data_IF_741057234136
#
_entry.id   IF_741057234136
#
_cell.length_a   1.000
_cell.length_b   1.000
_cell.length_c   1.000
_cell.angle_alpha   90.00
_cell.angle_beta   90.00
_cell.angle_gamma   90.00
#
_symmetry.space_group_name_H-M   'P 1'
#
loop_
_entity.id
_entity.type
_entity.pdbx_description
1 polymer ?
#
# COMPACT_ATOMS: atom_id res chain seq x y z
N UNK A 1 -78.81 -7.36 -7.63
CA UNK A 1 -77.88 -7.71 -8.69
C UNK A 1 -76.27 -7.20 -7.98
N UNK A 2 -75.49 -8.19 -7.57
CA UNK A 2 -75.90 -9.73 -7.25
C UNK A 2 -75.26 -10.25 -9.00
N UNK A 3 -74.22 -11.16 -9.41
CA UNK A 3 -73.81 -12.18 -8.01
C UNK A 3 -72.14 -11.79 -8.65
N UNK A 4 -71.53 -12.29 -7.59
CA UNK A 4 -71.28 -13.85 -6.57
C UNK A 4 -70.91 -15.04 -7.42
N UNK A 5 -69.79 -16.32 -7.29
CA UNK A 5 -69.23 -16.74 -6.09
C UNK A 5 -68.00 -17.35 -6.88
N UNK A 6 -67.16 -17.40 -6.22
CA UNK A 6 -65.99 -18.27 -6.49
C UNK A 6 -65.07 -18.70 -5.46
N UNK A 7 -64.92 -19.62 -4.64
CA UNK A 7 -63.68 -20.17 -3.21
C UNK A 7 -63.90 -21.75 -3.77
N UNK A 8 -62.90 -22.74 -2.87
CA UNK A 8 -62.03 -22.31 -2.10
C UNK A 8 -60.15 -23.01 -2.70
N UNK A 9 -59.27 -23.44 -1.95
CA UNK A 9 -59.31 -24.28 -0.76
C UNK A 9 -57.64 -24.10 -0.65
N UNK A 10 -56.88 -23.99 0.01
CA UNK A 10 -56.52 -24.61 1.80
C UNK A 10 -55.51 -26.03 1.81
N UNK A 11 -54.41 -26.19 2.42
CA UNK A 11 -53.51 -27.58 2.69
C UNK A 11 -52.46 -27.51 1.63
N UNK A 12 -51.36 -28.04 2.66
CA UNK A 12 -50.70 -28.37 3.85
C UNK A 12 -49.37 -28.48 4.58
N UNK A 13 -49.17 -27.79 5.97
CA UNK A 13 -47.62 -28.15 6.42
C UNK A 13 -47.40 -29.78 6.55
N UNK A 14 -46.56 -30.60 6.16
CA UNK A 14 -45.82 -31.51 7.25
C UNK A 14 -44.17 -31.80 7.53
N UNK A 15 -43.78 -31.91 8.63
CA UNK A 15 -42.77 -32.20 9.03
C UNK A 15 -41.74 -33.56 8.67
N UNK A 16 -40.66 -34.09 8.11
CA UNK A 16 -40.01 -35.31 8.71
C UNK A 16 -39.14 -35.10 9.45
N UNK A 17 -38.23 -36.07 10.11
CA UNK A 17 -36.67 -36.08 10.22
C UNK A 17 -36.71 -37.59 10.69
N UNK A 18 -34.95 -38.12 10.17
CA UNK A 18 -34.86 -39.26 10.35
C UNK A 18 -33.11 -39.05 10.31
N UNK A 19 -32.25 -39.24 11.36
CA UNK A 19 -31.43 -39.84 12.28
C UNK A 19 -31.22 -41.06 12.29
N UNK A 20 -30.04 -41.86 12.81
CA UNK A 20 -29.43 -42.91 12.59
C UNK A 20 -28.94 -43.52 11.44
N UNK A 21 -27.71 -44.10 11.17
CA UNK A 21 -27.36 -45.29 12.51
C UNK A 21 -25.57 -45.33 12.09
N UNK A 22 -24.94 -45.62 13.11
CA UNK A 22 -23.86 -46.35 13.64
C UNK A 22 -23.26 -47.33 13.00
N UNK A 23 -22.39 -47.88 12.62
CA UNK A 23 -20.75 -48.25 13.46
C UNK A 23 -19.59 -48.16 12.56
N UNK A 24 -18.48 -48.68 13.08
CA UNK A 24 -17.89 -49.06 14.28
C UNK A 24 -16.28 -48.91 13.81
N UNK A 25 -14.95 -49.13 15.31
CA UNK A 25 -13.64 -49.76 15.54
C UNK A 25 -14.25 -51.25 15.97
N UNK A 26 -13.00 -51.58 15.87
CA UNK A 26 -11.97 -51.71 16.70
C UNK A 26 -10.12 -52.53 16.43
N UNK A 27 -9.20 -51.87 16.73
CA UNK A 27 -7.98 -52.87 17.52
C UNK A 27 -6.81 -53.95 16.53
N UNK A 28 -5.89 -54.44 16.74
CA UNK A 28 -5.50 -54.51 17.56
C UNK A 28 -3.58 -54.96 17.24
N UNK A 29 -2.62 -54.69 18.49
CA UNK A 29 -1.45 -55.39 18.49
C UNK A 29 -0.76 -55.81 17.45
N UNK A 30 1.06 -55.65 16.99
CA UNK A 30 1.87 -55.18 18.23
C UNK A 30 2.28 -57.02 18.11
N UNK A 31 3.76 -57.33 17.58
CA UNK A 31 4.60 -58.40 18.22
C UNK A 31 5.72 -58.07 17.51
N UNK A 32 7.18 -58.23 18.61
CA UNK A 32 8.58 -58.07 18.27
C UNK A 32 8.92 -59.64 17.40
N UNK A 33 9.81 -59.68 17.20
CA UNK A 33 11.24 -60.82 16.69
C UNK A 33 12.36 -60.60 16.32
N UNK A 34 13.53 -60.76 16.73
CA UNK A 34 15.02 -60.67 16.57
C UNK A 34 15.40 -61.80 15.50
N UNK A 35 15.83 -61.76 14.91
CA UNK A 35 17.10 -62.34 14.34
C UNK A 35 18.37 -61.72 13.94
N UNK A 36 19.19 -62.85 13.90
CA UNK A 36 20.60 -62.28 13.49
C UNK A 36 21.42 -63.20 12.39
N UNK A 37 21.94 -62.15 11.55
CA UNK A 37 23.04 -62.77 10.45
C UNK A 37 23.66 -61.55 10.02
N UNK A 38 25.14 -62.33 9.05
CA UNK A 38 26.38 -61.62 9.52
C UNK A 38 26.60 -60.82 7.91
N UNK A 39 27.09 -59.93 7.57
CA UNK A 39 28.65 -59.79 7.69
C UNK A 39 28.89 -58.21 6.50
N UNK A 40 30.15 -57.87 6.81
CA UNK A 40 30.91 -57.01 5.89
C UNK A 40 29.54 -55.80 4.71
N UNK A 41 29.92 -54.16 5.40
CA UNK A 41 31.68 -53.53 5.00
C UNK A 41 31.08 -52.24 5.52
N UNK A 42 32.00 -51.53 5.78
CA UNK A 42 32.34 -50.19 5.93
C UNK A 42 32.12 -48.99 6.65
N UNK A 43 32.46 -48.64 7.09
CA UNK A 43 32.84 -47.13 7.60
C UNK A 43 31.21 -45.86 7.07
N UNK A 44 31.12 -45.11 8.42
CA UNK A 44 30.49 -44.18 8.47
C UNK A 44 30.52 -43.73 10.17
N UNK A 45 30.77 -43.24 10.77
CA UNK A 45 30.78 -42.71 12.33
C UNK A 45 30.43 -41.38 12.24
N UNK A 46 29.73 -40.43 12.15
CA UNK A 46 29.20 -39.44 12.49
C UNK A 46 30.10 -38.13 13.02
N UNK A 47 30.11 -36.88 11.90
CA UNK A 47 30.85 -35.72 12.34
C UNK A 47 30.04 -34.60 12.25
N UNK A 48 30.06 -33.93 12.91
CA UNK A 48 29.30 -31.96 13.51
C UNK A 48 29.55 -31.12 12.08
N UNK A 49 28.61 -30.57 11.49
CA UNK A 49 28.18 -29.88 10.77
C UNK A 49 28.88 -28.41 11.61
N UNK A 50 29.79 -28.35 12.01
CA UNK A 50 30.27 -27.49 12.07
C UNK A 50 30.48 -26.40 10.73
N UNK A 51 29.92 -24.99 10.96
CA UNK A 51 30.39 -24.19 10.20
C UNK A 51 31.87 -23.38 10.79
N UNK A 52 32.40 -24.16 9.23
CA UNK A 52 33.81 -23.51 9.68
C UNK A 52 34.11 -22.45 8.86
N UNK A 53 33.75 -20.81 9.06
CA UNK A 53 34.34 -19.76 8.65
C UNK A 53 35.79 -20.05 8.38
N UNK A 54 36.19 -19.91 7.37
CA UNK A 54 37.73 -19.97 6.88
C UNK A 54 37.75 -18.31 6.94
N UNK A 55 38.10 -18.01 8.38
CA UNK A 55 38.76 -16.86 8.49
C UNK A 55 39.65 -16.24 7.76
N UNK A 56 39.17 -15.95 6.58
CA UNK A 56 40.37 -15.29 5.85
C UNK A 56 40.47 -13.73 6.52
N UNK A 57 41.94 -13.78 6.65
CA UNK A 57 42.12 -12.57 7.73
C UNK A 57 41.89 -11.53 6.80
N UNK A 58 41.54 -10.37 6.68
CA UNK A 58 41.13 -9.11 6.17
C UNK A 58 42.23 -8.31 6.32
N UNK A 59 43.53 -8.83 5.23
CA UNK A 59 44.49 -8.19 4.96
C UNK A 59 44.07 -6.79 4.11
N UNK A 60 44.56 -6.02 5.22
CA UNK A 60 44.21 -4.01 4.73
C UNK A 60 45.06 -3.84 3.51
N UNK A 61 44.29 -3.33 2.38
CA UNK A 61 44.96 -2.74 1.15
C UNK A 61 46.51 -2.06 1.33
N UNK A 62 46.89 -1.74 2.30
CA UNK A 62 47.79 -0.71 3.02
C UNK A 62 48.85 -2.08 3.07
N UNK A 63 48.25 -3.19 3.95
CA UNK A 63 49.47 -4.16 4.26
C UNK A 63 49.77 -4.66 2.86
N UNK A 64 48.81 -5.63 2.00
CA UNK A 64 49.28 -6.02 0.80
C UNK A 64 49.95 -5.38 0.28
N UNK A 65 49.87 -4.24 -0.28
CA UNK A 65 50.76 -3.02 -0.86
C UNK A 65 51.81 -2.98 -0.25
N UNK A 66 52.20 -2.85 1.46
CA UNK A 66 53.28 -2.55 2.12
C UNK A 66 54.42 -3.68 2.04
N UNK A 67 53.65 -4.71 1.53
CA UNK A 67 54.53 -6.45 1.69
C UNK A 67 54.83 -6.54 0.56
N UNK A 68 54.24 -5.96 -0.57
CA UNK A 68 55.00 -6.30 -2.02
C UNK A 68 55.63 -5.05 -2.55
N UNK A 69 55.48 -4.05 -1.77
CA UNK A 69 56.85 -3.22 -1.66
C UNK A 69 58.29 -3.66 -1.21
N UNK A 70 57.69 -4.24 0.18
CA UNK A 70 59.35 -5.22 0.87
C UNK A 70 59.56 -6.07 0.20
N UNK A 71 58.89 -6.98 -0.65
CA UNK A 71 59.26 -7.97 -1.39
C UNK A 71 59.81 -7.62 -2.37
N UNK A 72 59.65 -5.88 -2.78
CA UNK A 72 60.31 -5.94 -4.46
C UNK A 72 61.65 -4.57 -3.99
N UNK A 73 61.93 -4.63 -2.12
CA UNK A 73 63.30 -4.07 -2.00
C UNK A 73 63.71 -5.38 -1.69
N UNK A 74 63.67 -6.36 -1.10
CA UNK A 74 64.70 -7.58 -0.76
C UNK A 74 65.20 -8.32 -1.95
N UNK A 75 64.19 -8.24 -3.10
CA UNK A 75 64.46 -8.60 -4.55
C UNK A 75 65.85 -8.02 -5.15
N UNK A 76 65.41 -6.55 -5.09
CA UNK A 76 66.84 -5.68 -5.44
C UNK A 76 67.96 -6.15 -4.87
N UNK A 77 67.63 -6.14 -3.16
CA UNK A 77 69.17 -6.58 -2.39
C UNK A 77 69.66 -8.05 -2.87
N UNK A 78 68.79 -8.90 -3.18
CA UNK A 78 69.48 -10.37 -3.90
C UNK A 78 70.25 -10.15 -4.92
N UNK A 79 69.51 -9.32 -5.91
CA UNK A 79 70.20 -8.79 -7.05
C UNK A 79 71.52 -7.99 -7.14
N UNK A 80 71.63 -7.09 -6.10
CA UNK A 80 72.94 -6.53 -5.86
C UNK A 80 73.62 -7.65 -5.20
N UNK A 81 73.49 -8.43 -4.33
CA UNK A 81 73.95 -9.17 -3.75
C UNK A 81 74.86 -10.54 -4.55
N UNK A 82 73.96 -11.06 -5.79
CA UNK A 82 74.17 -11.59 -6.99
C UNK A 82 75.49 -11.10 -7.77
N UNK A 83 75.61 -10.13 -8.05
CA UNK A 83 76.54 -9.27 -8.84
C UNK A 83 78.14 -9.27 -8.11
N UNK A 84 77.95 -9.63 -6.56
CA UNK A 84 79.52 -9.35 -6.05
C UNK A 84 79.70 -11.07 -5.42
N UNK A 85 79.02 -11.84 -5.16
CA UNK A 85 79.22 -13.46 -4.53
C UNK A 85 80.09 -14.15 -5.84
N UNK A 86 80.95 -14.59 -5.47
CA UNK A 86 82.05 -15.54 -5.68
C UNK A 86 81.54 -16.97 -5.54
N UNK A 87 80.97 -17.18 -4.80
CA UNK A 87 80.67 -18.50 -4.16
C UNK A 87 79.44 -18.97 -4.69
N UNK A 88 79.55 -20.02 -5.86
CA UNK A 88 78.35 -20.78 -6.54
C UNK A 88 76.95 -21.65 -5.17
N UNK A 89 77.45 -21.75 -4.15
CA UNK A 89 76.28 -22.09 -3.22
C UNK A 89 75.16 -21.05 -2.26
N UNK A 90 76.43 -19.90 -2.44
CA UNK A 90 75.59 -18.62 -1.57
C UNK A 90 74.84 -17.78 -3.10
N UNK A 91 75.06 -17.95 -4.55
CA UNK A 91 74.56 -17.09 -5.49
C UNK A 91 73.33 -18.16 -5.79
N UNK A 92 73.38 -19.45 -5.82
CA UNK A 92 72.05 -20.39 -5.75
C UNK A 92 70.81 -19.93 -5.10
N UNK A 93 71.58 -19.79 -3.46
CA UNK A 93 71.26 -19.47 -2.05
C UNK A 93 70.07 -18.16 -2.99
N UNK A 94 71.09 -17.10 -3.21
CA UNK A 94 70.22 -15.87 -3.82
C UNK A 94 69.28 -15.68 -5.13
N UNK A 95 69.35 -16.57 -5.88
CA UNK A 95 68.34 -16.95 -7.05
C UNK A 95 67.47 -17.93 -6.65
N UNK A 96 67.70 -18.71 -5.72
CA UNK A 96 66.04 -19.37 -5.04
C UNK A 96 65.09 -18.41 -3.85
N UNK A 97 65.71 -17.56 -3.50
CA UNK A 97 65.74 -16.72 -2.66
C UNK A 97 64.61 -15.18 -3.05
N UNK A 98 65.33 -14.51 -4.20
CA UNK A 98 64.49 -13.51 -5.00
C UNK A 98 63.30 -14.47 -6.11
N UNK A 99 63.76 -15.88 -6.68
CA UNK A 99 62.57 -16.26 -6.84
C UNK A 99 61.27 -16.29 -6.48
N UNK A 100 61.40 -16.84 -5.11
CA UNK A 100 60.58 -17.18 -3.93
C UNK A 100 59.65 -16.15 -4.10
N UNK A 101 60.86 -14.91 -3.64
CA UNK A 101 59.83 -13.28 -3.50
C UNK A 101 59.18 -12.82 -4.68
N UNK A 102 59.64 -13.48 -5.82
CA UNK A 102 59.05 -12.95 -7.10
C UNK A 102 57.70 -13.64 -7.12
N UNK A 103 57.53 -14.96 -6.82
CA UNK A 103 56.53 -15.57 -6.48
C UNK A 103 55.41 -15.15 -5.42
N UNK A 104 56.08 -14.38 -4.33
CA UNK A 104 54.68 -14.12 -3.31
C UNK A 104 54.48 -12.85 -3.91
N UNK A 105 55.16 -11.62 -4.69
CA UNK A 105 54.96 -10.27 -4.77
C UNK A 105 53.61 -10.58 -6.22
N UNK A 106 54.12 -11.60 -6.78
CA UNK A 106 52.70 -11.68 -7.82
C UNK A 106 51.14 -12.21 -7.30
N UNK A 107 51.54 -13.16 -6.20
CA UNK A 107 50.25 -13.76 -5.55
C UNK A 107 49.73 -12.39 -4.86
N UNK A 108 50.49 -11.35 -3.99
CA UNK A 108 49.79 -10.19 -3.73
C UNK A 108 49.36 -9.19 -4.64
N UNK A 109 49.64 -9.29 -5.87
CA UNK A 109 49.06 -8.77 -7.16
C UNK A 109 47.78 -8.80 -7.53
N UNK A 110 47.77 -10.19 -7.72
CA UNK A 110 46.69 -10.82 -7.99
C UNK A 110 45.53 -10.95 -7.18
N UNK A 111 45.65 -10.75 -5.29
CA UNK A 111 44.82 -10.23 -4.31
C UNK A 111 44.54 -8.90 -4.48
N UNK A 112 45.42 -8.01 -4.81
CA UNK A 112 45.20 -6.52 -4.95
C UNK A 112 44.48 -6.04 -5.81
N UNK A 113 44.82 -6.63 -7.27
CA UNK A 113 43.83 -6.50 -8.52
C UNK A 113 42.05 -7.05 -8.22
N UNK A 114 42.29 -7.85 -7.61
CA UNK A 114 40.58 -8.36 -7.30
C UNK A 114 39.88 -7.79 -6.13
N UNK A 115 40.77 -7.54 -4.80
CA UNK A 115 40.03 -6.35 -3.89
C UNK A 115 39.66 -4.86 -4.76
N UNK A 116 40.60 -4.72 -5.43
CA UNK A 116 40.04 -3.17 -6.17
C UNK A 116 39.27 -3.28 -7.26
N UNK A 117 38.72 -4.52 -8.12
CA UNK A 117 37.20 -5.09 -8.72
C UNK A 117 36.49 -5.24 -8.05
N UNK A 118 36.69 -5.77 -6.75
CA UNK A 118 35.69 -6.03 -5.63
C UNK A 118 34.84 -4.28 -5.30
N UNK A 119 35.92 -3.45 -5.03
CA UNK A 119 35.77 -2.24 -4.38
C UNK A 119 34.41 -1.67 -5.63
N UNK A 120 35.20 -1.67 -7.10
CA UNK A 120 34.34 -1.04 -7.76
C UNK A 120 33.00 -1.16 -8.00
N UNK A 121 33.02 -2.53 -8.30
CA UNK A 121 31.85 -3.27 -8.16
C UNK A 121 30.99 -3.35 -7.39
N UNK A 122 31.17 -2.81 -6.03
CA UNK A 122 30.37 -2.37 -4.50
C UNK A 122 29.84 -0.88 -4.64
N UNK A 123 31.08 -0.22 -5.16
CA UNK A 123 30.76 1.27 -5.86
C UNK A 123 29.21 1.33 -6.79
N UNK A 124 29.74 0.60 -7.67
CA UNK A 124 29.00 0.71 -8.89
C UNK A 124 27.36 0.02 -8.38
N UNK A 125 27.14 -1.10 -7.73
CA UNK A 125 25.64 -1.34 -6.77
C UNK A 125 25.52 -0.44 -6.17
N UNK A 126 26.03 -0.19 -5.34
CA UNK A 126 25.27 0.65 -4.66
C UNK A 126 25.09 2.39 -5.69
N UNK A 127 25.54 2.90 -6.00
CA UNK A 127 24.90 3.58 -6.97
C UNK A 127 23.77 3.17 -8.33
N UNK A 128 24.15 2.23 -8.05
CA UNK A 128 22.46 1.17 -9.26
C UNK A 128 21.54 1.24 -7.76
N UNK A 129 21.43 0.93 -6.97
CA UNK A 129 20.42 0.53 -5.70
C UNK A 129 19.88 2.28 -5.00
N UNK A 130 21.01 3.55 -5.08
CA UNK A 130 20.25 4.55 -4.84
C UNK A 130 19.31 5.24 -6.35
N UNK A 131 19.71 4.66 -7.19
CA UNK A 131 19.30 5.27 -8.70
C UNK A 131 17.71 4.41 -8.44
N UNK A 132 17.56 3.15 -8.58
CA UNK A 132 16.16 2.59 -8.49
C UNK A 132 15.70 3.16 -7.64
N UNK A 133 16.14 2.90 -6.09
CA UNK A 133 15.09 4.48 -4.93
C UNK A 133 14.48 5.34 -5.54
N UNK A 134 15.49 5.99 -6.39
CA UNK A 134 14.96 7.47 -6.82
C UNK A 134 13.86 7.26 -8.04
N UNK A 135 14.16 6.53 -8.77
CA UNK A 135 12.92 6.01 -9.71
C UNK A 135 11.71 5.60 -9.09
N UNK A 136 11.84 4.90 -8.47
CA UNK A 136 10.61 4.43 -7.47
C UNK A 136 10.21 5.39 -6.88
N UNK A 137 10.41 6.23 -6.17
CA UNK A 137 10.05 7.24 -5.47
C UNK A 137 9.30 8.40 -6.66
N UNK A 138 9.85 8.73 -7.95
CA UNK A 138 9.67 9.23 -8.85
C UNK A 138 7.87 8.74 -9.52
N UNK A 139 8.44 7.37 -9.71
CA UNK A 139 6.70 6.94 -10.11
C UNK A 139 5.73 6.73 -9.08
N UNK A 140 5.84 6.38 -7.60
CA UNK A 140 5.06 6.89 -6.77
C UNK A 140 4.54 8.18 -6.67
N UNK A 141 5.41 9.24 -7.29
CA UNK A 141 4.83 10.29 -6.90
C UNK A 141 3.70 10.80 -8.14
N UNK A 142 4.34 10.27 -9.47
CA UNK A 142 3.91 10.59 -10.50
C UNK A 142 2.84 9.99 -10.67
N UNK A 143 2.31 8.80 -10.15
CA UNK A 143 1.10 7.93 -10.04
C UNK A 143 0.25 8.40 -9.00
N UNK A 144 0.77 9.16 -8.04
CA UNK A 144 -0.30 10.04 -7.04
C UNK A 144 -0.94 11.17 -7.28
N UNK A 145 -0.12 11.84 -9.26
CA UNK A 145 -0.75 13.05 -9.76
C UNK A 145 -1.26 12.70 -11.13
N UNK A 146 -1.37 11.22 -11.42
CA UNK A 146 -2.15 11.03 -12.14
C UNK A 146 -3.68 10.22 -12.11
N UNK A 147 -3.13 9.62 -10.65
CA UNK A 147 -4.41 10.08 -9.59
C UNK A 147 -4.96 10.73 -8.87
N UNK A 148 -5.32 11.95 -9.09
CA UNK A 148 -5.72 13.41 -8.65
C UNK A 148 -6.76 13.66 -9.63
N UNK A 149 -7.87 12.73 -9.57
CA UNK A 149 -8.94 13.22 -10.50
C UNK A 149 -9.62 14.40 -10.83
N UNK A 150 -9.67 14.61 -9.25
CA UNK A 150 -10.97 15.99 -8.90
C UNK A 150 -11.07 16.84 -9.57
N UNK A 151 -10.01 17.47 -10.52
CA UNK A 151 -9.77 18.88 -11.31
C UNK A 151 -10.64 18.17 -12.69
N UNK A 152 -11.09 17.47 -13.17
CA UNK A 152 -12.04 17.06 -14.36
C UNK A 152 -13.04 17.18 -14.21
N UNK A 153 -13.48 18.08 -15.59
CA UNK A 153 -15.16 18.14 -15.92
C UNK A 153 -15.81 17.02 -16.08
N UNK A 154 -17.15 16.50 -15.99
CA UNK A 154 -17.93 16.16 -16.39
C UNK A 154 -18.32 15.98 -17.90
N UNK A 155 -18.04 15.17 -18.33
CA UNK A 155 -18.59 14.76 -19.76
C UNK A 155 -20.03 14.54 -19.75
N UNK A 156 -20.85 13.65 -18.92
CA UNK A 156 -22.23 13.18 -18.43
C UNK A 156 -22.94 13.58 -19.73
N UNK A 157 -24.13 12.98 -20.41
CA UNK A 157 -25.23 13.59 -20.04
C UNK A 157 -25.94 14.29 -19.16
N UNK A 158 -27.15 14.42 -19.19
CA UNK A 158 -27.89 15.03 -18.13
C UNK A 158 -28.79 13.30 -17.88
N UNK A 159 -28.95 12.46 -18.66
CA UNK A 159 -29.59 11.12 -18.61
C UNK A 159 -28.99 10.44 -17.85
N UNK A 160 -27.72 10.28 -18.06
CA UNK A 160 -26.37 9.54 -16.98
C UNK A 160 -26.39 10.12 -15.81
N UNK A 161 -26.40 11.52 -15.31
CA UNK A 161 -26.46 12.11 -14.14
C UNK A 161 -27.76 11.97 -13.59
N UNK A 162 -28.81 12.07 -14.06
CA UNK A 162 -30.26 11.73 -13.29
C UNK A 162 -30.59 9.86 -13.51
N UNK A 163 -29.94 9.58 -14.03
CA UNK A 163 -29.69 7.62 -13.80
C UNK A 163 -28.85 7.52 -12.56
N UNK A 164 -27.86 7.67 -12.53
CA UNK A 164 -26.90 7.43 -11.43
C UNK A 164 -27.02 7.98 -10.15
N UNK A 165 -27.99 9.05 -10.17
CA UNK A 165 -28.71 10.05 -8.77
C UNK A 165 -29.62 9.28 -8.08
N UNK A 166 -30.88 8.87 -9.45
CA UNK A 166 -31.92 7.45 -8.92
C UNK A 166 -31.65 6.77 -8.25
N UNK A 167 -30.23 6.19 -8.92
CA UNK A 167 -29.77 4.55 -8.06
C UNK A 167 -29.15 5.51 -6.58
N UNK A 168 -28.51 6.21 -6.32
CA UNK A 168 -27.63 6.83 -5.23
C UNK A 168 -29.12 6.93 -4.14
N UNK A 169 -30.39 7.35 -4.77
CA UNK A 169 -31.57 8.03 -4.34
C UNK A 169 -31.92 6.49 -3.42
N UNK A 170 -31.92 5.47 -3.57
CA UNK A 170 -32.64 4.58 -3.67
C UNK A 170 -31.66 3.87 -2.60
N UNK A 171 -30.52 3.21 -3.39
CA UNK A 171 -29.45 2.82 -2.36
C UNK A 171 -29.51 3.63 -0.93
N UNK A 172 -29.00 4.96 -0.69
CA UNK A 172 -28.79 5.55 0.48
C UNK A 172 -30.22 5.41 0.88
N UNK A 173 -31.25 5.03 1.06
CA UNK A 173 -32.77 5.55 1.43
C UNK A 173 -32.71 6.81 1.28
N UNK A 174 -32.83 7.74 0.34
CA UNK A 174 -32.65 9.11 0.47
C UNK A 174 -33.78 10.22 -0.06
N UNK A 175 -34.94 8.85 -0.64
CA UNK A 175 -35.68 9.41 -1.03
C UNK A 175 -36.77 10.14 -0.31
N UNK A 176 -38.14 11.05 -0.53
CA UNK A 176 -38.92 11.50 0.62
C UNK A 176 -40.25 10.67 -0.05
N UNK A 177 -40.87 10.43 1.23
CA UNK A 177 -42.59 10.32 0.73
C UNK A 177 -43.42 11.18 -0.43
N UNK A 178 -42.63 11.94 -0.15
CA UNK A 178 -43.46 13.46 -0.85
C UNK A 178 -42.39 13.84 -2.14
N UNK A 179 -42.58 13.29 -3.23
CA UNK A 179 -42.23 13.37 -4.82
C UNK A 179 -41.35 14.71 -5.04
N UNK A 180 -40.40 14.63 -5.67
CA UNK A 180 -38.96 15.51 -6.02
C UNK A 180 -38.43 15.65 -4.66
N UNK A 181 -38.49 15.53 -3.47
CA UNK A 181 -37.13 15.85 -2.32
C UNK A 181 -36.53 14.37 -2.22
N UNK A 182 -35.19 15.14 -2.23
CA UNK A 182 -34.17 14.11 -1.33
C UNK A 182 -33.39 14.84 -0.61
N UNK A 183 -32.72 13.47 0.61
CA UNK A 183 -32.34 13.86 1.41
C UNK A 183 -30.85 14.27 0.95
N UNK A 184 -30.13 14.93 1.75
CA UNK A 184 -29.04 15.55 2.03
C UNK A 184 -28.10 15.02 2.61
N UNK A 185 -27.09 13.93 2.97
CA UNK A 185 -26.61 13.01 3.77
C UNK A 185 -25.59 13.83 4.70
N UNK A 186 -25.28 15.44 4.46
CA UNK A 186 -24.40 15.41 5.78
C UNK A 186 -25.79 16.47 6.80
N UNK A 187 -26.48 17.16 6.03
CA UNK A 187 -27.16 18.46 6.95
C UNK A 187 -28.32 17.21 7.46
N UNK A 188 -28.86 16.35 6.97
CA UNK A 188 -30.15 15.25 7.51
C UNK A 188 -31.47 16.01 7.14
N UNK A 189 -31.36 16.97 6.00
CA UNK A 189 -33.16 17.61 5.87
C UNK A 189 -33.02 16.44 4.51
N UNK A 190 -34.58 17.17 3.79
CA UNK A 190 -34.88 17.06 2.53
C UNK A 190 -34.95 18.60 2.04
N UNK A 191 -34.71 18.13 0.73
CA UNK A 191 -34.31 19.58 -0.24
C UNK A 191 -35.07 19.16 -1.46
N UNK A 192 -35.35 20.19 -2.44
CA UNK A 192 -35.85 20.10 -4.07
C UNK A 192 -34.79 19.33 -4.49
N UNK A 193 -35.17 18.68 -5.53
CA UNK A 193 -34.06 17.88 -6.34
C UNK A 193 -33.06 18.58 -6.76
N UNK A 194 -33.46 19.44 -7.42
CA UNK A 194 -32.08 20.43 -7.75
C UNK A 194 -31.23 20.91 -6.64
N UNK A 195 -31.46 21.30 -5.77
CA UNK A 195 -30.64 21.39 -5.31
C UNK A 195 -29.66 20.32 -4.45
N UNK A 196 -29.33 19.27 -4.76
CA UNK A 196 -28.91 18.20 -3.94
C UNK A 196 -28.29 17.68 -5.17
N UNK A 197 -26.90 17.15 -5.52
CA UNK A 197 -25.56 16.47 -6.09
C UNK A 197 -25.69 14.76 -6.04
N UNK A 198 -25.32 14.29 -6.91
CA UNK A 198 -24.90 13.00 -7.01
C UNK A 198 -23.63 13.08 -6.89
N UNK A 199 -22.36 13.41 -6.14
CA UNK A 199 -21.58 13.83 -5.86
C UNK A 199 -20.42 12.22 -6.49
N UNK A 200 -19.81 12.18 -7.27
CA UNK A 200 -18.74 11.11 -7.62
C UNK A 200 -17.52 11.15 -6.89
N UNK A 201 -17.57 10.01 -5.97
CA UNK A 201 -16.27 10.23 -4.69
C UNK A 201 -14.79 10.05 -6.05
N UNK A 202 -14.83 9.36 -7.19
CA UNK A 202 -14.13 9.21 -7.94
C UNK A 202 -14.37 9.46 -9.29
N UNK A 203 -14.28 10.70 -9.75
CA UNK A 203 -14.88 11.18 -10.76
C UNK A 203 -14.98 10.19 -12.47
N UNK A 204 -16.70 10.70 -12.78
CA UNK A 204 -17.33 9.55 -13.52
C UNK A 204 -16.37 10.00 -15.21
N UNK A 205 -15.74 11.35 -15.18
CA UNK A 205 -15.07 11.87 -16.15
C UNK A 205 -13.90 10.82 -16.51
N UNK A 206 -13.20 9.95 -15.55
CA UNK A 206 -12.12 9.09 -15.83
C UNK A 206 -12.21 8.20 -16.51
N UNK A 207 -14.58 7.05 -16.60
CA UNK A 207 -14.49 6.22 -16.94
C UNK A 207 -14.01 5.49 -16.24
N UNK A 208 -14.05 5.23 -15.06
CA UNK A 208 -13.05 4.14 -14.31
C UNK A 208 -11.94 3.92 -14.52
N UNK A 209 -10.68 4.93 -15.41
CA UNK A 209 -9.35 4.58 -15.26
C UNK A 209 -8.50 5.21 -13.91
N UNK A 210 -8.22 4.01 -13.73
CA UNK A 210 -7.59 4.24 -11.93
C UNK A 210 -8.01 3.94 -10.83
N UNK A 211 -9.14 2.96 -11.59
CA UNK A 211 -9.97 2.06 -10.11
C UNK A 211 -9.50 1.22 -9.99
N UNK A 212 -8.36 0.15 -11.05
CA UNK A 212 -7.72 -0.96 -10.54
C UNK A 212 -7.23 -0.76 -9.61
N UNK A 213 -5.85 0.44 -9.51
CA UNK A 213 -5.04 1.03 -8.27
C UNK A 213 -5.59 0.99 -6.66
N UNK A 214 -7.21 1.23 -6.74
CA UNK A 214 -7.93 1.14 -5.32
C UNK A 214 -8.29 -0.33 -5.66
N UNK A 215 -8.48 -1.68 -6.43
CA UNK A 215 -8.18 -2.99 -6.38
C UNK A 215 -10.16 -2.91 -6.42
N UNK A 216 -10.62 -1.68 -7.41
CA UNK A 216 -11.81 -1.48 -8.35
C UNK A 216 -11.72 -2.04 -9.59
N UNK A 217 -12.84 -2.31 -9.89
CA UNK A 217 -13.16 -2.56 -11.83
C UNK A 217 -13.74 -1.09 -12.45
N UNK A 218 -13.30 -0.76 -13.59
CA UNK A 218 -13.59 0.58 -14.44
C UNK A 218 -15.15 0.79 -14.26
N UNK A 219 -16.03 -0.83 -14.38
CA UNK A 219 -17.30 -0.72 -14.19
C UNK A 219 -17.55 -0.02 -12.78
N UNK A 220 -17.18 -0.56 -11.72
CA UNK A 220 -17.08 0.41 -10.44
C UNK A 220 -17.41 1.82 -10.39
N UNK A 221 -17.22 3.17 -11.67
CA UNK A 221 -16.96 4.19 -11.52
C UNK A 221 -18.64 4.89 -11.20
N UNK A 222 -19.29 3.75 -11.71
CA UNK A 222 -20.87 4.13 -11.85
C UNK A 222 -21.81 3.38 -10.60
N UNK A 223 -20.94 2.74 -9.54
CA UNK A 223 -21.32 2.15 -8.74
C UNK A 223 -21.96 2.74 -7.45
N UNK A 224 -22.84 2.23 -6.91
CA UNK A 224 -23.46 3.61 -5.89
C UNK A 224 -22.72 3.88 -4.83
N UNK A 225 -21.89 2.87 -4.44
CA UNK A 225 -21.04 3.04 -3.53
C UNK A 225 -19.68 3.97 -3.61
N UNK A 226 -19.62 4.71 -5.31
CA UNK A 226 -19.34 5.42 -5.55
C UNK A 226 -19.68 6.85 -5.40
N UNK A 227 -20.60 7.19 -5.11
CA UNK A 227 -21.84 8.26 -4.92
C UNK A 227 -22.37 8.77 -3.38
N UNK A 228 -22.49 9.63 -3.00
CA UNK A 228 -22.67 10.39 -2.36
C UNK A 228 -23.82 11.82 -2.78
N UNK A 229 -24.53 12.01 -1.85
CA UNK A 229 -26.05 12.60 -1.78
C UNK A 229 -25.73 14.31 -1.24
N UNK A 230 -24.66 14.90 -1.63
CA UNK A 230 -24.65 16.23 -1.13
C UNK A 230 -25.33 17.47 -1.40
N UNK A 231 -25.23 18.76 -0.65
CA UNK A 231 -25.99 19.68 -1.55
C UNK A 231 -24.94 20.38 -1.93
N UNK A 232 -25.28 21.47 -2.84
CA UNK A 232 -24.31 21.78 -3.94
C UNK A 232 -23.13 22.28 -3.49
N UNK A 233 -23.40 23.50 -2.28
CA UNK A 233 -22.32 24.03 -1.75
C UNK A 233 -21.42 23.14 -0.95
N UNK A 234 -21.62 21.86 -0.72
CA UNK A 234 -20.62 21.01 0.01
C UNK A 234 -20.21 20.38 -1.14
N UNK A 235 -20.72 19.69 -2.48
CA UNK A 235 -20.19 19.34 -3.32
C UNK A 235 -19.31 20.08 -3.87
N UNK A 236 -19.08 21.13 -4.39
CA UNK A 236 -18.33 22.17 -4.53
C UNK A 236 -17.30 22.05 -3.90
N UNK A 237 -17.60 22.00 -3.01
CA UNK A 237 -16.32 22.46 -1.86
C UNK A 237 -15.38 20.99 -1.36
N UNK A 238 -15.89 19.86 -1.46
CA UNK A 238 -15.61 18.36 -1.57
C UNK A 238 -15.11 17.96 -3.13
N UNK A 239 -15.50 18.56 -4.32
CA UNK A 239 -14.92 18.51 -5.15
C UNK A 239 -13.14 19.33 -4.95
N UNK A 240 -13.74 20.60 -5.08
CA UNK A 240 -12.27 21.76 -4.51
C UNK A 240 -11.47 21.45 -3.35
N UNK A 241 -11.66 20.06 -3.03
CA UNK A 241 -10.51 19.45 -1.93
C UNK A 241 -10.72 20.71 -0.82
N UNK A 242 -11.45 21.13 -0.04
CA UNK A 242 -11.43 22.47 0.58
C UNK A 242 -12.43 21.57 1.67
N UNK A 243 -12.71 20.28 1.97
CA UNK A 243 -13.67 19.27 2.96
C UNK A 243 -12.81 18.06 2.62
N UNK A 244 -13.07 16.69 3.33
CA UNK A 244 -13.09 15.53 2.69
C UNK A 244 -14.15 14.84 4.17
N UNK A 245 -14.44 13.77 3.55
CA UNK A 245 -14.52 12.73 4.42
C UNK A 245 -13.74 11.51 5.53
N UNK A 246 -13.29 11.82 6.38
CA UNK A 246 -12.53 10.74 7.29
C UNK A 246 -13.60 9.36 8.08
N UNK A 247 -12.48 8.54 8.22
CA UNK A 247 -13.40 7.36 8.64
C UNK A 247 -13.15 7.30 10.62
N UNK A 248 -13.71 7.48 11.13
CA UNK A 248 -13.40 7.25 12.58
C UNK A 248 -13.81 6.19 12.96
N UNK A 249 -12.25 5.12 13.24
CA UNK A 249 -12.59 3.40 13.42
C UNK A 249 -13.31 2.99 15.17
N UNK A 250 -13.33 4.46 16.29
CA UNK A 250 -13.85 4.04 17.33
C UNK A 250 -15.45 4.28 17.27
N UNK A 251 -15.81 5.13 16.63
CA UNK A 251 -17.18 5.28 16.08
C UNK A 251 -17.67 4.63 14.78
N UNK A 252 -16.94 4.18 14.54
CA UNK A 252 -17.32 3.15 13.13
C UNK A 252 -18.01 4.56 12.29
N UNK A 253 -17.73 5.42 11.71
CA UNK A 253 -18.47 6.18 11.37
C UNK A 253 -17.72 6.61 10.26
N UNK A 254 -18.84 7.93 9.32
CA UNK A 254 -17.57 8.52 8.37
C UNK A 254 -17.76 10.08 8.58
N UNK A 255 -16.82 11.04 8.83
CA UNK A 255 -17.05 12.52 9.62
C UNK A 255 -16.67 13.57 8.38
N UNK A 256 -17.42 14.46 8.41
CA UNK A 256 -17.06 15.55 7.58
C UNK A 256 -15.39 16.04 8.16
N UNK A 257 -14.52 16.57 7.65
CA UNK A 257 -13.48 17.77 7.94
C UNK A 257 -13.54 18.69 7.05
N UNK A 258 -13.71 20.29 7.79
CA UNK A 258 -13.14 21.21 7.00
C UNK A 258 -11.63 21.50 7.18
N UNK A 259 -11.38 22.01 5.79
CA UNK A 259 -10.01 21.66 5.43
C UNK A 259 -9.60 23.77 5.51
N UNK A 260 -10.57 24.20 4.49
CA UNK A 260 -10.32 25.86 4.37
C UNK A 260 -10.74 26.73 5.25
N UNK A 261 -10.15 27.18 5.85
CA UNK A 261 -10.17 28.06 7.08
C UNK A 261 -11.31 29.42 6.79
N UNK A 262 -10.81 29.87 5.14
CA UNK A 262 -11.95 31.25 5.16
C UNK A 262 -13.46 30.46 4.80
N UNK A 263 -13.72 28.87 4.28
CA UNK A 263 -14.71 28.88 4.38
C UNK A 263 -15.65 28.73 5.42
N UNK A 264 -15.42 28.03 6.57
CA UNK A 264 -15.96 28.26 8.24
C UNK A 264 -16.84 28.92 8.49
N UNK A 265 -17.02 30.37 7.78
CA UNK A 265 -18.30 31.46 8.08
C UNK A 265 -19.01 31.16 7.16
N UNK A 266 -18.66 30.58 6.31
CA UNK A 266 -19.91 30.71 4.75
C UNK A 266 -20.69 29.63 5.05
N UNK A 267 -22.05 30.17 4.61
CA UNK A 267 -23.36 29.37 4.93
C UNK A 267 -23.33 28.63 3.87
N UNK A 268 -23.82 27.11 3.95
CA UNK A 268 -24.00 26.08 3.36
C UNK A 268 -25.03 26.15 2.61
N UNK A 269 -26.23 27.39 2.44
CA UNK A 269 -27.85 26.98 2.06
C UNK A 269 -28.17 28.44 2.32
N UNK A 270 -28.67 29.05 1.17
CA UNK A 270 -29.34 30.53 1.06
C UNK A 270 -30.17 31.02 2.01
N UNK A 271 -30.29 31.83 2.57
CA UNK A 271 -30.85 32.43 3.50
C UNK A 271 -32.65 32.17 3.86
N UNK A 272 -33.10 32.59 2.22
CA UNK A 272 -34.66 31.82 2.14
C UNK A 272 -34.76 30.29 2.13
N UNK A 273 -33.49 29.70 1.49
CA UNK A 273 -34.12 28.00 2.04
C UNK A 273 -33.51 27.71 3.18
N UNK A 274 -32.71 28.19 4.20
CA UNK A 274 -32.42 28.10 5.65
C UNK A 274 -33.27 28.18 6.28
N UNK A 275 -34.30 29.36 6.45
CA UNK A 275 -35.22 30.18 7.46
C UNK A 275 -36.66 28.76 6.95
N UNK A 276 -36.60 28.14 5.57
CA UNK A 276 -37.85 27.35 5.59
C UNK A 276 -37.54 25.44 5.75
N UNK A 277 -36.23 25.21 5.94
CA UNK A 277 -35.92 24.14 6.26
C UNK A 277 -35.04 24.03 7.73
N UNK A 278 -34.47 25.00 8.43
CA UNK A 278 -33.42 25.17 9.40
C UNK A 278 -33.81 26.10 10.36
N UNK A 279 -34.22 26.03 11.37
CA UNK A 279 -34.34 27.07 12.16
C UNK A 279 -33.64 28.22 12.49
N UNK A 280 -32.28 27.72 12.16
CA UNK A 280 -30.76 28.51 12.05
C UNK A 280 -30.30 28.48 11.02
N UNK A 281 -29.76 29.42 10.73
CA UNK A 281 -28.60 29.73 9.53
C UNK A 281 -27.55 28.21 9.85
N UNK A 282 -27.10 27.64 8.54
CA UNK A 282 -25.96 26.40 8.79
C UNK A 282 -24.90 26.94 8.01
N UNK A 283 -23.84 27.27 8.77
CA UNK A 283 -22.36 27.46 8.39
C UNK A 283 -21.58 25.70 7.73
N UNK A 284 -19.92 26.34 7.48
CA UNK A 284 -19.75 25.30 7.07
C UNK A 284 -18.88 24.68 8.36
N UNK A 285 -18.39 25.28 9.42
CA UNK A 285 -18.24 25.36 10.95
C UNK A 285 -19.17 24.25 11.37
N UNK A 286 -20.82 24.62 11.31
CA UNK A 286 -21.75 23.68 12.02
C UNK A 286 -21.52 22.25 11.17
N UNK A 287 -20.95 21.70 10.59
CA UNK A 287 -20.53 20.92 9.66
C UNK A 287 -19.70 19.95 10.18
N UNK A 288 -18.56 20.76 10.68
CA UNK A 288 -17.20 20.30 11.01
C UNK A 288 -17.23 19.17 12.00
N UNK A 289 -16.50 18.18 11.95
CA UNK A 289 -16.69 16.95 12.76
C UNK A 289 -18.20 15.99 12.34
N UNK A 290 -19.22 16.49 11.84
CA UNK A 290 -20.58 15.72 11.32
C UNK A 290 -20.40 14.87 10.60
N UNK A 291 -21.44 13.95 11.20
CA UNK A 291 -21.89 12.43 10.44
C UNK A 291 -21.84 12.39 9.49
N UNK A 292 -21.50 12.18 8.24
CA UNK A 292 -22.08 11.02 7.10
C UNK A 292 -23.34 10.47 7.77
N UNK A 293 -24.57 10.40 6.96
CA UNK A 293 -25.69 9.92 7.46
C UNK A 293 -25.79 9.13 6.47
N UNK A 294 -25.90 7.63 6.99
CA UNK A 294 -25.65 6.13 6.47
C UNK A 294 -26.87 5.59 6.80
N UNK A 295 -27.58 4.61 5.60
CA UNK A 295 -28.51 3.73 6.15
C UNK A 295 -27.35 2.47 7.03
N UNK A 296 -27.86 1.69 8.03
CA UNK A 296 -27.21 0.23 8.56
C UNK A 296 -26.54 -0.55 7.64
N UNK A 297 -25.18 -0.60 7.58
CA UNK A 297 -24.67 -1.42 6.91
C UNK A 297 -24.11 -1.33 5.45
N UNK A 298 -24.84 0.13 4.81
CA UNK A 298 -24.21 0.81 4.10
C UNK A 298 -22.97 1.15 3.43
N UNK A 299 -21.82 1.69 3.16
CA UNK A 299 -20.83 2.17 2.98
C UNK A 299 -20.17 2.59 1.71
N UNK A 300 -19.92 3.54 1.27
CA UNK A 300 -19.34 3.82 -0.02
C UNK A 300 -17.82 3.35 0.31
N UNK A 301 -17.09 3.46 -0.61
CA UNK A 301 -16.25 2.86 -0.87
C UNK A 301 -15.08 3.83 -0.17
N UNK A 302 -14.52 3.32 1.32
CA UNK A 302 -13.85 3.89 2.26
C UNK A 302 -12.75 4.49 1.50
N UNK A 303 -12.03 3.56 0.64
CA UNK A 303 -10.54 3.46 -0.27
C UNK A 303 -10.45 4.47 -1.36
N UNK A 304 -11.51 5.25 -1.58
CA UNK A 304 -11.77 6.72 -2.46
C UNK A 304 -11.64 7.66 -1.81
N UNK A 305 -12.51 7.63 -0.51
CA UNK A 305 -12.53 8.61 0.37
C UNK A 305 -11.10 8.71 1.16
N UNK A 306 -10.72 7.51 1.49
CA UNK A 306 -8.99 7.90 1.70
C UNK A 306 -8.36 8.55 0.92
N UNK A 307 -8.24 8.32 -0.08
CA UNK A 307 -7.62 8.92 -1.39
C UNK A 307 -8.12 10.32 -1.53
N UNK A 308 -8.93 10.35 -1.60
CA UNK A 308 -9.63 12.59 -1.43
C UNK A 308 -9.26 12.75 -0.21
N UNK A 309 -9.24 12.64 0.76
CA UNK A 309 -8.47 12.78 2.13
C UNK A 309 -7.21 12.94 1.92
N UNK A 310 -5.90 11.86 1.42
CA UNK A 310 -4.92 12.66 1.27
C UNK A 310 -4.47 13.14 0.02
N UNK A 311 -4.79 13.35 -0.78
CA UNK A 311 -4.67 14.13 -1.92
C UNK A 311 -5.56 16.06 -0.90
N UNK A 312 -6.66 16.29 -0.80
CA UNK A 312 -7.33 17.46 -0.07
C UNK A 312 -6.44 17.97 1.13
N UNK A 313 -5.61 16.83 2.01
CA UNK A 313 -4.68 17.58 3.14
C UNK A 313 -3.25 18.08 2.36
N UNK A 314 -2.85 17.04 1.35
CA UNK A 314 -1.57 17.63 0.24
C UNK A 314 -2.02 18.97 -0.27
N UNK A 315 -3.04 18.98 -0.57
CA UNK A 315 -3.83 20.42 -0.74
C UNK A 315 -3.80 21.35 -0.02
N UNK A 316 -4.43 21.29 1.21
CA UNK A 316 -4.60 21.99 2.39
C UNK A 316 -3.23 22.58 2.95
N UNK A 317 -2.20 21.52 3.17
CA UNK A 317 -1.24 22.25 3.54
C UNK A 317 0.17 23.04 2.50
N UNK A 318 0.00 22.78 1.09
CA UNK A 318 0.03 23.68 -0.17
C UNK A 318 -0.65 25.25 0.05
N UNK A 319 -1.88 25.19 0.41
CA UNK A 319 -2.34 26.46 0.50
C UNK A 319 -2.11 26.94 1.62
N UNK A 320 -1.59 26.44 3.01
CA UNK A 320 -1.70 27.08 4.06
C UNK A 320 -3.06 27.40 4.85
N UNK A 321 -3.98 26.12 4.57
CA UNK A 321 -5.28 26.22 5.54
C UNK A 321 -5.54 25.52 6.88
N UNK A 322 -4.66 25.01 6.29
CA UNK A 322 -4.24 23.89 7.83
C UNK A 322 -2.74 23.44 8.57
N UNK A 323 -2.05 23.45 9.35
CA UNK A 323 -1.16 23.57 9.98
C UNK A 323 0.12 22.30 9.52
N UNK A 324 0.94 22.65 9.30
CA UNK A 324 2.06 21.54 8.91
C UNK A 324 2.01 20.19 9.59
N UNK A 325 1.88 20.77 10.65
CA UNK A 325 2.07 19.52 11.53
C UNK A 325 1.01 18.34 11.85
N UNK A 326 -0.45 19.09 11.35
CA UNK A 326 -1.68 18.34 11.19
C UNK A 326 -1.84 17.08 10.41
N UNK A 327 -1.86 15.76 10.98
CA UNK A 327 -1.78 14.26 10.07
C UNK A 327 -3.35 13.94 9.76
N UNK A 328 -3.18 13.16 8.70
CA UNK A 328 -4.25 12.45 8.07
C UNK A 328 -4.52 11.32 8.97
N UNK A 329 -3.00 10.72 9.39
CA UNK A 329 -2.76 9.63 10.09
C UNK A 329 -3.26 9.38 11.43
N UNK A 330 -3.58 10.73 12.24
CA UNK A 330 -4.66 10.77 13.44
C UNK A 330 -5.66 10.75 13.16
N UNK A 331 -6.55 10.62 12.23
CA UNK A 331 -8.18 10.18 11.63
C UNK A 331 -8.04 8.60 10.93
N UNK A 332 -7.60 7.85 10.52
CA UNK A 332 -7.86 6.92 10.26
C UNK A 332 -7.21 5.65 11.09
N UNK A 333 -7.66 4.58 11.26
CA UNK A 333 -6.81 3.09 11.39
C UNK A 333 -5.56 2.61 10.51
N UNK A 334 -4.40 2.33 11.15
CA UNK A 334 -3.24 2.14 10.14
C UNK A 334 -3.67 0.58 9.24
N UNK A 335 -4.54 0.02 9.61
CA UNK A 335 -5.00 -1.19 8.65
C UNK A 335 -5.76 -0.71 7.66
N UNK A 336 -6.18 0.32 7.42
CA UNK A 336 -6.76 0.66 6.10
C UNK A 336 -5.87 1.32 4.98
N UNK A 337 -4.73 2.25 6.12
CA UNK A 337 -3.34 2.68 5.29
C UNK A 337 -2.73 2.01 4.27
N UNK A 338 -2.68 0.31 4.45
CA UNK A 338 -1.57 -0.84 4.15
C UNK A 338 -2.47 -1.28 2.86
N UNK A 339 -3.99 -0.71 2.07
CA UNK A 339 -4.82 -0.88 1.19
C UNK A 339 -4.62 -0.07 0.05
N UNK A 340 -3.18 0.82 -0.32
CA UNK A 340 -3.15 1.86 -1.26
C UNK A 340 -1.86 1.04 -2.43
N UNK A 341 -2.19 1.49 -3.59
CA UNK A 341 -1.20 1.27 -4.77
C UNK A 341 -0.09 1.28 -4.53
N UNK A 342 1.05 0.33 -4.53
CA UNK A 342 2.13 -0.23 -4.27
C UNK A 342 3.11 0.05 -3.09
N UNK A 343 2.21 -0.39 -2.27
CA UNK A 343 2.35 -1.44 -1.28
C UNK A 343 2.05 -3.15 -0.72
N UNK A 344 2.49 -3.68 -1.64
CA UNK A 344 2.52 -5.33 -1.60
C UNK A 344 4.24 -6.03 -1.91
#
# INVERSE_FOLDING_TARGET
MESDVGLVHLGTRKKQAHEDTRTSTPKKSLNTSKSTEMSLTSTTSSEKNSHEEKKTSSISYDQIKHDMEKCDAAIKDYEKEMKICTNNNLFNYYIASASKLREQSMMFLEIYKKQETDSKFTEEIQKLSLKVEYLLQQNKDRLKSELDCWDTSSTRTKEEQDDFKNKLITYYNCGSPKMRTIKCMILNKYFDRNFVRASHIWKAATKGVGLTEFKLSESDVNNERNGLLLYESIEKTFDSKKLCFLYDPFAGNLRVKILCNDLRQTFIVDDAINRTNFNELRTFNDIDNAVLQLPPNLFPYRRLLNWHGRCSFKTAKANKWIDKDERLEDFFHLSDLISLPGED
#
